data_IF_088778459470
#
_entry.id   IF_088778459470
#
_cell.length_a   1.000
_cell.length_b   1.000
_cell.length_c   1.000
_cell.angle_alpha   90.00
_cell.angle_beta   90.00
_cell.angle_gamma   90.00
#
_symmetry.space_group_name_H-M   'P 1'
#
loop_
_entity.id
_entity.type
_entity.pdbx_description
1 polymer ?
#
# COMPACT_ATOMS: atom_id res chain seq x y z
N UNK A 1 1.88 2.03 16.46
CA UNK A 1 1.84 1.33 15.23
C UNK A 1 2.50 -0.58 15.60
N UNK A 2 3.14 -1.11 14.75
CA UNK A 2 3.48 -2.63 15.20
C UNK A 2 4.59 -2.59 15.90
N UNK A 3 5.51 -1.51 15.45
CA UNK A 3 6.31 -1.09 16.81
C UNK A 3 6.40 -0.54 18.16
N UNK A 4 5.08 -0.04 18.05
CA UNK A 4 5.18 0.07 19.72
C UNK A 4 4.31 -1.30 20.25
N UNK A 5 3.58 -1.68 19.74
CA UNK A 5 3.29 -3.18 20.51
C UNK A 5 4.61 -4.02 20.36
N UNK A 6 5.42 -4.16 19.73
CA UNK A 6 6.65 -5.10 19.73
C UNK A 6 7.66 -5.38 18.87
N UNK A 7 8.69 -4.54 19.53
CA UNK A 7 10.37 -4.47 18.42
C UNK A 7 10.70 -5.46 17.52
N UNK A 8 10.22 -6.28 18.32
CA UNK A 8 11.35 -7.98 18.16
C UNK A 8 10.35 -8.34 16.51
N UNK A 9 9.42 -7.99 16.53
CA UNK A 9 8.38 -8.51 15.36
C UNK A 9 8.46 -7.63 13.99
N UNK A 10 8.58 -6.44 14.84
CA UNK A 10 8.91 -5.56 13.75
C UNK A 10 10.16 -5.62 13.18
N UNK A 11 11.18 -5.53 13.46
CA UNK A 11 12.41 -6.40 13.01
C UNK A 11 12.36 -7.26 11.67
N UNK A 12 11.65 -8.64 12.26
CA UNK A 12 11.49 -9.14 11.10
C UNK A 12 10.72 -9.21 9.88
N UNK A 13 9.61 -7.91 9.98
CA UNK A 13 8.63 -7.74 9.21
C UNK A 13 9.45 -6.26 8.37
N UNK A 14 10.31 -5.83 8.85
CA UNK A 14 11.17 -4.54 8.39
C UNK A 14 12.22 -5.87 7.60
N UNK A 15 13.35 -6.84 7.93
CA UNK A 15 13.62 -7.77 6.92
C UNK A 15 12.71 -8.28 5.54
N UNK A 16 11.76 -8.29 5.89
CA UNK A 16 10.50 -8.78 4.75
C UNK A 16 10.46 -7.77 3.93
N UNK A 17 10.18 -6.37 4.23
CA UNK A 17 10.54 -5.56 3.15
C UNK A 17 11.25 -5.54 2.41
N UNK A 18 12.78 -5.39 3.10
CA UNK A 18 14.03 -5.30 2.32
C UNK A 18 14.20 -6.65 1.27
N UNK A 19 14.04 -7.41 1.86
CA UNK A 19 14.12 -8.76 0.78
C UNK A 19 12.96 -8.98 -0.32
N UNK A 20 11.50 -8.46 0.18
CA UNK A 20 11.03 -8.11 -1.11
C UNK A 20 11.09 -7.05 -2.46
N UNK A 21 11.80 -5.81 -1.58
CA UNK A 21 12.44 -4.79 -2.80
C UNK A 21 13.40 -5.45 -3.60
N UNK A 22 14.44 -5.82 -2.77
CA UNK A 22 15.49 -6.51 -3.25
C UNK A 22 15.16 -7.53 -4.74
N UNK A 23 14.43 -8.32 -4.23
CA UNK A 23 13.64 -9.03 -5.20
C UNK A 23 12.77 -8.97 -6.35
N UNK A 24 12.32 -7.57 -6.23
CA UNK A 24 11.66 -6.84 -6.91
C UNK A 24 12.43 -5.86 -7.80
N UNK A 25 13.34 -5.32 -7.78
CA UNK A 25 14.62 -4.92 -8.72
C UNK A 25 15.57 -5.98 -9.10
N UNK A 26 16.04 -7.15 -8.69
CA UNK A 26 16.25 -8.06 -9.48
C UNK A 26 15.55 -8.45 -10.61
N UNK A 27 14.31 -8.89 -10.04
CA UNK A 27 13.13 -9.54 -11.07
C UNK A 27 13.06 -8.66 -12.43
N UNK A 28 12.89 -7.71 -12.03
CA UNK A 28 12.55 -6.72 -13.05
C UNK A 28 13.87 -6.28 -14.01
N UNK A 29 14.93 -6.40 -13.51
CA UNK A 29 16.41 -6.25 -14.06
C UNK A 29 15.96 -7.69 -15.63
N UNK A 30 16.08 -8.39 -14.69
CA UNK A 30 16.16 -10.00 -15.46
C UNK A 30 15.17 -10.14 -16.70
N UNK A 31 13.66 -9.53 -15.97
CA UNK A 31 12.81 -9.81 -17.05
C UNK A 31 12.94 -8.30 -18.32
N UNK A 32 13.36 -7.38 -17.93
CA UNK A 32 13.59 -6.09 -18.67
C UNK A 32 14.53 -6.17 -19.80
N UNK A 33 15.84 -6.34 -19.24
CA UNK A 33 17.49 -6.45 -19.54
C UNK A 33 18.03 -8.11 -19.82
N UNK A 34 17.48 -8.66 -19.55
CA UNK A 34 18.16 -10.45 -19.44
C UNK A 34 17.92 -10.39 -21.02
N UNK A 35 18.77 -11.37 -21.47
CA UNK A 35 18.66 -12.01 -23.20
C UNK A 35 17.62 -12.85 -23.09
N UNK A 36 16.69 -12.57 -24.75
CA UNK A 36 15.87 -13.51 -25.14
C UNK A 36 16.26 -15.04 -24.87
N UNK A 37 15.90 -16.04 -23.82
CA UNK A 37 16.47 -17.62 -23.71
C UNK A 37 15.39 -17.89 -25.19
N UNK A 38 14.38 -17.98 -25.32
CA UNK A 38 13.23 -18.72 -26.40
C UNK A 38 13.03 -17.57 -27.33
N UNK A 39 13.44 -18.32 -28.54
CA UNK A 39 13.22 -17.79 -29.82
C UNK A 39 11.51 -17.43 -29.72
N UNK A 40 10.85 -18.26 -29.34
CA UNK A 40 9.07 -17.56 -29.56
C UNK A 40 8.92 -16.35 -29.13
N UNK A 41 9.67 -15.53 -28.42
CA UNK A 41 9.34 -14.45 -27.58
C UNK A 41 9.96 -13.76 -28.11
N UNK A 42 10.40 -14.10 -29.46
CA UNK A 42 10.92 -12.53 -30.70
C UNK A 42 10.23 -11.99 -31.14
N UNK A 43 9.07 -12.81 -31.01
CA UNK A 43 7.74 -12.05 -31.93
C UNK A 43 6.98 -11.66 -31.20
N UNK A 44 6.80 -11.83 -29.91
CA UNK A 44 5.58 -10.81 -29.07
C UNK A 44 5.34 -9.59 -29.55
N UNK A 45 3.86 -9.37 -29.52
CA UNK A 45 3.60 -8.17 -29.96
C UNK A 45 2.97 -7.50 -28.53
N UNK A 46 3.22 -6.14 -29.04
CA UNK A 46 2.85 -5.15 -27.76
C UNK A 46 1.14 -5.65 -27.52
N UNK A 47 1.17 -4.48 -26.09
CA UNK A 47 -0.25 -4.84 -25.83
C UNK A 47 -1.25 -3.98 -26.43
N UNK A 48 -2.31 -4.75 -26.93
CA UNK A 48 -3.56 -4.10 -27.43
C UNK A 48 -4.20 -3.27 -26.82
N UNK A 49 -4.77 -2.41 -27.55
CA UNK A 49 -5.39 -0.90 -26.28
C UNK A 49 -6.69 -1.32 -25.34
N UNK A 50 -7.26 -2.64 -25.97
CA UNK A 50 -8.12 -3.12 -24.55
C UNK A 50 -7.29 -3.50 -23.16
N UNK A 51 -5.95 -3.97 -23.34
CA UNK A 51 -5.25 -4.68 -22.06
C UNK A 51 -4.77 -3.20 -21.69
N UNK A 52 -3.87 -1.89 -22.22
CA UNK A 52 -4.14 -1.01 -22.22
C UNK A 52 -5.24 -0.50 -21.18
N UNK A 53 -6.51 -0.45 -21.40
CA UNK A 53 -7.58 -0.18 -21.02
C UNK A 53 -8.25 -0.53 -19.66
N UNK A 54 -7.56 -1.50 -19.50
CA UNK A 54 -7.64 -2.12 -18.06
C UNK A 54 -6.44 -2.17 -16.83
N UNK A 55 -5.02 -1.97 -17.71
CA UNK A 55 -4.06 -1.70 -17.08
C UNK A 55 -4.09 -0.13 -16.56
N UNK A 56 -4.47 0.83 -17.29
CA UNK A 56 -4.87 2.12 -17.00
C UNK A 56 -5.26 2.46 -15.65
N UNK A 57 -6.50 2.05 -15.44
CA UNK A 57 -7.33 2.09 -14.22
C UNK A 57 -6.81 2.12 -12.94
N UNK A 58 -6.16 0.32 -12.92
CA UNK A 58 -5.12 -0.07 -11.43
C UNK A 58 -4.05 1.21 -11.66
N UNK A 59 -3.48 1.71 -12.47
CA UNK A 59 -2.42 2.26 -12.49
C UNK A 59 -2.66 3.64 -11.65
N UNK A 60 -3.71 4.12 -12.09
CA UNK A 60 -4.62 5.26 -11.71
C UNK A 60 -5.09 5.54 -9.96
N UNK A 61 -5.59 4.10 -9.69
CA UNK A 61 -5.78 3.86 -8.46
C UNK A 61 -4.65 3.70 -7.63
N UNK A 62 -3.20 2.98 -8.10
CA UNK A 62 -2.32 2.84 -7.50
C UNK A 62 -1.73 4.46 -7.00
N UNK A 63 -1.63 4.97 -7.92
CA UNK A 63 -1.14 6.71 -7.82
C UNK A 63 -1.97 7.32 -6.91
N UNK A 64 -2.94 7.44 -7.10
CA UNK A 64 -4.27 8.16 -6.48
C UNK A 64 -4.02 7.63 -4.87
N UNK A 65 -3.97 6.59 -4.46
CA UNK A 65 -4.12 5.83 -2.93
C UNK A 65 -2.69 7.08 -2.50
N UNK A 66 -1.52 6.35 -3.54
CA UNK A 66 -0.15 6.64 -2.54
C UNK A 66 0.10 8.40 -3.01
N UNK A 67 -0.62 8.90 -2.94
CA UNK A 67 -0.40 10.28 -3.32
C UNK A 67 -1.70 11.16 -2.29
N UNK A 68 -2.78 10.53 -2.25
CA UNK A 68 -4.00 11.10 -1.37
C UNK A 68 -4.52 9.60 -0.74
N UNK A 69 -4.14 9.45 0.53
CA UNK A 69 -4.45 8.35 1.21
C UNK A 69 -6.10 8.58 1.38
N UNK A 70 -6.33 9.96 2.64
CA UNK A 70 -6.82 10.05 3.26
C UNK A 70 -8.27 9.61 3.15
N UNK A 71 -9.30 9.72 1.87
CA UNK A 71 -10.33 9.12 1.38
C UNK A 71 -10.56 7.79 2.05
N UNK A 72 -9.64 6.54 1.08
CA UNK A 72 -9.50 5.24 1.57
C UNK A 72 -9.51 4.95 3.73
N UNK A 73 -8.71 6.14 4.16
CA UNK A 73 -7.97 5.96 5.97
C UNK A 73 -9.48 6.22 6.44
N UNK A 74 -10.32 7.27 5.80
CA UNK A 74 -11.54 8.12 6.33
C UNK A 74 -12.47 6.87 6.59
N UNK A 75 -12.42 6.43 5.69
CA UNK A 75 -13.46 5.24 4.95
C UNK A 75 -13.56 4.35 6.59
N UNK A 76 -12.26 3.59 6.62
CA UNK A 76 -11.54 2.48 7.34
C UNK A 76 -11.66 2.66 9.12
N UNK A 77 -11.50 4.14 9.39
CA UNK A 77 -10.98 4.71 10.49
C UNK A 77 -12.10 4.33 11.83
N UNK A 78 -13.33 4.74 11.46
CA UNK A 78 -14.68 4.40 12.41
C UNK A 78 -14.60 3.06 12.62
N UNK A 79 -14.90 1.72 11.65
CA UNK A 79 -14.80 0.43 12.02
C UNK A 79 -13.39 -0.09 12.79
N UNK A 80 -12.31 0.50 12.60
CA UNK A 80 -10.90 -0.21 13.21
C UNK A 80 -10.53 0.39 15.07
N UNK A 81 -11.62 1.81 15.27
CA UNK A 81 -11.64 2.18 16.40
C UNK A 81 -12.94 1.68 17.14
N UNK A 82 -13.79 1.11 16.67
CA UNK A 82 -14.80 0.04 17.59
C UNK A 82 -14.04 -0.64 17.70
N UNK A 83 -13.11 -1.42 17.19
CA UNK A 83 -12.64 -2.78 17.07
C UNK A 83 -11.51 -2.55 18.41
N UNK A 84 -10.62 -1.94 18.36
CA UNK A 84 -9.46 -1.19 19.01
C UNK A 84 -10.42 -1.06 20.43
N UNK A 85 -11.33 -0.55 20.89
CA UNK A 85 -11.74 -0.29 21.97
C UNK A 85 -12.31 -1.09 22.54
N UNK A 86 -12.81 -2.02 21.48
CA UNK A 86 -13.31 -3.68 22.29
C UNK A 86 -11.65 -4.26 22.65
N UNK A 87 -10.63 -4.57 22.00
CA UNK A 87 -9.68 -5.67 22.07
C UNK A 87 -8.76 -5.02 23.41
N UNK A 88 -8.21 -3.57 23.50
CA UNK A 88 -7.66 -2.40 24.07
C UNK A 88 -8.64 -1.62 24.74
N UNK A 89 -9.00 -1.44 25.78
CA UNK A 89 -10.44 -0.63 26.27
C UNK A 89 -9.26 0.33 26.94
N UNK A 90 -8.12 0.10 27.38
CA UNK A 90 -7.02 1.24 27.58
C UNK A 90 -6.39 1.95 26.60
N UNK A 91 -6.74 1.68 25.49
CA UNK A 91 -5.66 2.53 24.53
C UNK A 91 -6.10 3.61 24.28
N UNK A 92 -5.17 4.78 24.93
CA UNK A 92 -5.47 5.99 24.14
C UNK A 92 -5.40 6.65 23.15
N UNK A 93 -7.17 6.75 22.58
CA UNK A 93 -7.34 7.29 21.58
C UNK A 93 -6.97 8.11 21.11
N UNK A 94 -6.31 9.03 20.15
CA UNK A 94 -6.04 10.81 19.98
C UNK A 94 -7.22 11.00 19.94
N UNK A 95 -7.52 12.12 20.63
CA UNK A 95 -8.78 13.00 20.45
C UNK A 95 -8.91 13.10 19.32
N UNK A 96 -10.12 12.98 18.61
CA UNK A 96 -10.54 13.15 17.63
C UNK A 96 -10.36 14.75 17.17
N UNK A 97 -9.96 15.11 15.99
CA UNK A 97 -9.65 16.26 15.53
C UNK A 97 -10.79 17.00 15.58
N UNK A 98 -10.08 18.03 17.00
CA UNK A 98 -11.44 18.98 16.60
C UNK A 98 -12.36 19.49 16.02
N UNK A 99 -13.19 19.42 15.96
CA UNK A 99 -14.23 19.93 15.55
C UNK A 99 -14.40 21.54 15.47
N UNK A 100 -14.32 21.92 14.61
CA UNK A 100 -13.94 23.35 14.35
C UNK A 100 -14.64 23.77 15.44
N UNK A 101 -14.71 24.68 16.68
CA UNK A 101 -15.03 24.80 17.71
C UNK A 101 -15.72 26.35 16.68
N UNK A 102 -16.88 25.96 16.87
CA UNK A 102 -18.04 26.68 16.08
C UNK A 102 -18.03 27.97 17.02
N UNK A 103 -17.41 29.37 16.78
CA UNK A 103 -17.39 30.03 17.80
C UNK A 103 -18.81 30.46 18.33
N UNK A 104 -19.34 30.23 19.43
CA UNK A 104 -20.50 30.46 19.90
C UNK A 104 -19.74 31.72 20.74
N UNK A 105 -20.50 32.60 20.18
CA UNK A 105 -20.47 33.96 20.73
C UNK A 105 -19.69 34.69 21.89
#
# INVERSE_FOLDING_TARGET
GAFEANPWWSGWAALGIILNAGYMLWLYQRMFFGNIENPKNETLKDLKGREWAYMIPLVVMSLWIGVYPKPFLDFIQKPVAAIVKHVRPDYPFPAAPRAPQTAEK
#
